data_IF_647535526565
#
_entry.id   IF_647535526565
#
_cell.length_a   1.000
_cell.length_b   1.000
_cell.length_c   1.000
_cell.angle_alpha   90.00
_cell.angle_beta   90.00
_cell.angle_gamma   90.00
#
_symmetry.space_group_name_H-M   'P 1'
#
loop_
_entity.id
_entity.type
_entity.pdbx_description
1 polymer ?
#
# COMPACT_ATOMS: atom_id res chain seq x y z
N UNK A 1 -13.99 -2.52 8.26
CA UNK A 1 -13.00 -4.23 8.63
C UNK A 1 -13.99 -5.62 8.57
N UNK A 2 -15.07 -5.27 8.71
CA UNK A 2 -15.72 -6.80 8.19
C UNK A 2 -15.78 -7.23 6.76
N UNK A 3 -16.22 -6.36 5.73
CA UNK A 3 -16.04 -6.26 4.28
C UNK A 3 -14.80 -6.58 4.00
N UNK A 4 -13.44 -6.52 4.41
CA UNK A 4 -12.42 -6.80 4.44
C UNK A 4 -11.69 -8.15 4.18
N UNK A 5 -12.66 -8.76 5.83
CA UNK A 5 -12.27 -10.07 6.41
C UNK A 5 -13.06 -10.81 5.36
N UNK A 6 -14.70 -10.37 4.96
CA UNK A 6 -15.12 -11.52 3.99
C UNK A 6 -14.75 -11.52 2.67
N UNK A 7 -13.92 -10.56 2.01
CA UNK A 7 -13.42 -10.54 0.91
C UNK A 7 -12.29 -11.52 0.89
N UNK A 8 -11.36 -11.06 1.93
CA UNK A 8 -10.27 -12.34 2.55
C UNK A 8 -10.84 -13.67 2.25
N UNK A 9 -11.87 -13.98 2.63
CA UNK A 9 -12.49 -15.61 2.40
C UNK A 9 -12.66 -15.74 1.29
N UNK A 10 -13.04 -14.50 0.48
CA UNK A 10 -13.82 -15.29 -1.14
C UNK A 10 -12.49 -14.84 -1.61
N UNK A 11 -11.38 -14.26 -1.74
CA UNK A 11 -10.38 -14.67 -2.78
C UNK A 11 -9.46 -15.87 -2.22
N UNK A 12 -9.39 -16.45 -0.92
CA UNK A 12 -8.90 -17.32 -0.61
C UNK A 12 -9.65 -18.87 -1.18
N UNK A 13 -11.10 -18.80 -1.72
CA UNK A 13 -12.13 -19.15 -2.08
C UNK A 13 -11.79 -19.39 -3.98
N UNK A 14 -12.00 -18.10 -4.31
CA UNK A 14 -11.64 -18.06 -5.78
C UNK A 14 -9.88 -18.52 -6.18
N UNK A 15 -8.78 -18.18 -5.20
CA UNK A 15 -8.11 -18.79 -5.38
C UNK A 15 -7.86 -20.26 -5.52
N UNK A 16 -8.38 -21.02 -4.69
CA UNK A 16 -8.54 -22.59 -4.36
C UNK A 16 -9.08 -23.17 -5.77
N UNK A 17 -10.63 -22.44 -5.86
CA UNK A 17 -11.63 -22.88 -7.52
C UNK A 17 -10.34 -22.88 -8.61
N UNK A 18 -9.58 -21.45 -8.83
CA UNK A 18 -9.31 -21.36 -10.03
C UNK A 18 -7.49 -22.18 -10.08
N UNK A 19 -6.70 -22.11 -9.12
CA UNK A 19 -5.69 -23.25 -8.90
C UNK A 19 -6.20 -24.61 -9.41
N UNK A 20 -7.14 -25.28 -8.61
CA UNK A 20 -7.80 -26.49 -9.11
C UNK A 20 -8.29 -26.81 -10.53
N UNK A 21 -8.57 -25.69 -11.43
CA UNK A 21 -8.89 -26.00 -12.75
C UNK A 21 -7.77 -25.53 -13.36
N UNK A 22 -6.73 -24.99 -12.97
CA UNK A 22 -5.01 -25.15 -13.87
C UNK A 22 -4.26 -26.36 -13.55
N UNK A 23 -4.35 -26.95 -12.39
CA UNK A 23 -3.80 -27.69 -11.96
C UNK A 23 -3.76 -28.89 -10.74
N UNK A 24 -5.08 -28.98 -10.72
CA UNK A 24 -5.51 -30.05 -9.75
C UNK A 24 -5.73 -29.85 -8.36
N UNK A 25 -6.38 -30.41 -6.96
CA UNK A 25 -6.76 -30.44 -5.98
C UNK A 25 -5.39 -30.15 -5.08
N UNK A 26 -4.65 -30.95 -5.02
CA UNK A 26 -3.15 -30.45 -4.61
C UNK A 26 -2.33 -28.97 -4.39
N UNK A 27 -2.20 -28.82 -5.77
CA UNK A 27 -1.92 -27.13 -5.73
C UNK A 27 -2.66 -26.44 -5.12
N UNK A 28 -4.24 -26.38 -5.76
CA UNK A 28 -4.81 -25.75 -5.16
C UNK A 28 -5.02 -25.18 -3.75
N UNK A 29 -4.77 -26.46 -2.83
CA UNK A 29 -4.79 -26.51 -1.28
C UNK A 29 -3.51 -25.95 -0.93
N UNK A 30 -2.60 -25.77 -1.87
CA UNK A 30 -1.49 -25.24 -1.20
C UNK A 30 -0.76 -23.57 -1.87
N UNK A 31 -2.03 -23.44 -2.67
CA UNK A 31 -1.57 -21.72 -3.11
C UNK A 31 -2.83 -21.16 -2.13
N UNK A 32 -4.21 -21.73 -1.96
CA UNK A 32 -5.15 -21.01 -0.70
C UNK A 32 -4.68 -21.24 0.43
N UNK A 33 -3.97 -22.23 0.81
CA UNK A 33 -3.20 -22.09 2.31
C UNK A 33 -2.21 -20.87 2.09
N UNK A 34 -1.51 -21.34 1.27
CA UNK A 34 0.02 -20.23 0.73
C UNK A 34 -0.36 -18.64 1.50
N UNK A 35 -1.50 -18.21 0.67
CA UNK A 35 -2.07 -16.61 0.30
C UNK A 35 -2.89 -16.72 1.78
N UNK A 36 -3.36 -17.63 2.56
CA UNK A 36 -4.52 -17.79 3.68
C UNK A 36 -3.42 -17.81 5.12
N UNK A 37 -1.78 -17.94 4.99
CA UNK A 37 -0.70 -17.80 5.87
C UNK A 37 0.01 -16.59 4.98
N UNK A 38 -0.53 -15.73 4.50
CA UNK A 38 0.35 -14.21 3.62
C UNK A 38 0.31 -13.62 4.85
N UNK A 39 2.00 -13.16 5.45
CA UNK A 39 1.40 -11.87 6.63
C UNK A 39 1.09 -10.51 6.00
N UNK A 40 1.20 -10.47 4.80
CA UNK A 40 0.85 -9.16 4.13
C UNK A 40 -0.90 -9.29 3.81
N UNK A 41 -0.99 -10.63 3.67
CA UNK A 41 -2.62 -10.72 2.89
C UNK A 41 -3.41 -10.45 4.23
N UNK A 42 -2.72 -11.49 5.98
CA UNK A 42 -3.87 -11.18 7.02
C UNK A 42 -3.67 -9.64 6.76
N UNK A 43 -2.87 -8.99 7.37
CA UNK A 43 -2.93 -7.21 7.54
C UNK A 43 -3.98 -6.62 6.87
N UNK A 44 -3.81 -6.76 5.73
CA UNK A 44 -5.03 -5.76 4.61
C UNK A 44 -6.21 -6.65 4.73
N UNK A 45 -6.16 -8.01 5.37
CA UNK A 45 -7.28 -8.87 5.74
C UNK A 45 -8.49 -8.12 6.54
N UNK A 46 -8.02 -7.62 7.36
CA UNK A 46 -8.25 -6.90 8.61
C UNK A 46 -8.39 -5.71 8.96
N UNK A 47 -7.34 -4.73 7.72
CA UNK A 47 -7.36 -3.41 7.75
C UNK A 47 -8.53 -2.73 6.85
N UNK A 48 -9.38 -1.79 7.33
CA UNK A 48 -10.63 -1.29 6.54
C UNK A 48 -10.20 -0.31 5.32
N UNK A 49 -9.12 -1.27 4.50
CA UNK A 49 -8.97 -0.70 2.89
C UNK A 49 -8.99 -1.57 1.89
N UNK A 50 -9.47 -1.04 0.75
CA UNK A 50 -9.88 -1.68 -0.63
C UNK A 50 -8.96 -3.10 -0.87
N UNK A 51 -7.75 -3.28 -0.18
CA UNK A 51 -7.23 -3.99 -0.70
C UNK A 51 -7.59 -5.80 -0.51
N UNK A 52 -8.16 -6.26 0.09
CA UNK A 52 -8.75 -7.29 -0.04
C UNK A 52 -9.76 -7.49 -0.83
N UNK A 53 -10.72 -6.77 -0.51
CA UNK A 53 -11.65 -6.67 -1.98
C UNK A 53 -11.32 -6.66 -3.45
N UNK A 54 -10.00 -6.01 -3.54
CA UNK A 54 -9.54 -5.77 -4.74
C UNK A 54 -8.75 -7.10 -5.03
N UNK A 55 -8.24 -8.02 -4.15
CA UNK A 55 -7.66 -9.37 -4.12
C UNK A 55 -8.32 -10.46 -4.34
N UNK A 56 -9.73 -9.96 -4.37
CA UNK A 56 -11.16 -10.97 -4.24
C UNK A 56 -11.77 -10.95 -6.09
N UNK A 57 -11.66 -9.56 -5.94
CA UNK A 57 -12.14 -9.09 -7.44
C UNK A 57 -11.39 -9.67 -8.20
N UNK A 58 -10.05 -9.37 -8.07
CA UNK A 58 -9.32 -9.89 -9.56
C UNK A 58 -9.40 -11.33 -9.40
N UNK A 59 -8.54 -11.64 -8.06
CA UNK A 59 -9.11 -13.68 -8.64
C UNK A 59 -10.74 -14.28 -8.90
N UNK A 60 -11.31 -13.26 -8.79
CA UNK A 60 -12.88 -13.70 -9.28
C UNK A 60 -12.94 -13.39 -11.00
N UNK A 61 -12.12 -12.13 -11.15
CA UNK A 61 -12.36 -11.95 -12.61
C UNK A 61 -11.24 -13.06 -13.65
N UNK A 62 -10.13 -13.11 -13.15
CA UNK A 62 -9.31 -14.53 -13.62
C UNK A 62 -9.97 -15.88 -13.83
N UNK A 63 -10.87 -15.74 -12.80
CA UNK A 63 -11.55 -17.34 -12.31
C UNK A 63 -12.47 -17.03 -13.64
N UNK A 64 -13.01 -16.35 -13.93
CA UNK A 64 -14.04 -16.08 -15.21
C UNK A 64 -13.54 -15.96 -16.48
N UNK A 65 -12.10 -15.43 -16.43
CA UNK A 65 -11.57 -15.42 -17.59
C UNK A 65 -10.80 -16.90 -18.49
N UNK A 66 -10.92 -17.67 -17.38
CA UNK A 66 -9.78 -19.06 -17.67
C UNK A 66 -10.78 -19.46 -18.56
N UNK A 67 -12.08 -19.96 -18.29
CA UNK A 67 -13.16 -20.56 -19.15
C UNK A 67 -13.26 -20.21 -20.02
N UNK A 68 -12.87 -18.57 -20.88
CA UNK A 68 -13.16 -17.99 -21.84
C UNK A 68 -11.82 -18.79 -22.89
N UNK A 69 -10.89 -18.58 -21.97
CA UNK A 69 -9.30 -18.65 -22.66
C UNK A 69 -9.97 -20.75 -22.86
N UNK A 70 -10.61 -20.98 -22.90
CA UNK A 70 -10.98 -22.91 -23.10
C UNK A 70 -12.15 -22.84 -24.25
N UNK A 71 -12.34 -21.46 -24.49
CA UNK A 71 -13.49 -21.29 -26.08
C UNK A 71 -14.58 -21.19 -25.11
N UNK A 72 -14.94 -21.10 -23.87
CA UNK A 72 -16.50 -20.77 -23.83
C UNK A 72 -16.97 -19.35 -23.66
N UNK A 73 -17.73 -18.95 -24.91
CA UNK A 73 -18.12 -17.26 -25.23
C UNK A 73 -18.75 -16.72 -23.99
N UNK A 74 -19.57 -17.36 -23.40
CA UNK A 74 -20.39 -17.28 -22.49
C UNK A 74 -19.50 -16.33 -21.05
N UNK A 75 -18.44 -17.08 -20.74
CA UNK A 75 -17.48 -16.33 -19.75
C UNK A 75 -16.68 -15.12 -20.24
N UNK A 76 -17.03 -15.15 -21.48
CA UNK A 76 -16.06 -13.35 -22.07
C UNK A 76 -17.29 -12.35 -21.42
N UNK A 77 -18.26 -12.73 -21.43
CA UNK A 77 -19.47 -11.74 -21.20
C UNK A 77 -19.34 -11.55 -19.50
N UNK A 78 -19.46 -12.72 -18.96
CA UNK A 78 -19.55 -13.00 -17.14
C UNK A 78 -17.86 -11.99 -16.87
N UNK A 79 -17.08 -12.62 -17.42
CA UNK A 79 -15.60 -11.84 -16.83
C UNK A 79 -15.28 -10.27 -17.33
N UNK A 80 -16.04 -10.03 -18.84
CA UNK A 80 -16.52 -8.40 -18.84
C UNK A 80 -17.31 -7.57 -17.59
N UNK A 81 -18.45 -8.40 -17.24
CA UNK A 81 -19.54 -7.83 -16.30
C UNK A 81 -18.86 -7.88 -15.38
N UNK A 82 -18.08 -9.21 -14.65
CA UNK A 82 -17.25 -8.50 -13.30
C UNK A 82 -16.23 -7.94 -13.37
N UNK A 83 -15.42 -7.61 -14.47
CA UNK A 83 -14.20 -6.54 -14.85
C UNK A 83 -14.69 -5.04 -14.61
N UNK A 84 -15.82 -5.00 -15.32
CA UNK A 84 -16.56 -3.73 -15.17
C UNK A 84 -17.34 -3.41 -13.23
N UNK A 85 -17.74 -4.25 -12.84
CA UNK A 85 -17.98 -3.81 -11.83
C UNK A 85 -16.87 -3.37 -11.17
N UNK A 86 -15.91 -4.96 -10.42
CA UNK A 86 -14.67 -4.80 -10.31
C UNK A 86 -14.10 -3.49 -10.28
N UNK A 87 -13.84 -2.65 -11.58
CA UNK A 87 -13.99 -1.35 -11.94
C UNK A 87 -14.57 0.02 -10.46
N UNK A 88 -15.54 -0.39 -10.62
CA UNK A 88 -16.59 0.70 -9.69
C UNK A 88 -16.33 0.13 -8.22
N UNK A 89 -15.97 -0.88 -7.58
CA UNK A 89 -14.99 -0.79 -6.63
C UNK A 89 -13.77 -0.31 -6.57
N UNK A 90 -12.81 -0.83 -7.76
CA UNK A 90 -11.52 -0.30 -8.11
C UNK A 90 -11.24 -0.14 -9.10
N UNK A 91 -11.22 1.27 -9.55
CA UNK A 91 -10.88 1.98 -10.75
C UNK A 91 -9.23 0.51 -11.73
N UNK A 92 -8.68 1.16 -10.81
CA UNK A 92 -7.42 0.38 -11.37
C UNK A 92 -7.57 -1.22 -12.00
N UNK A 93 -8.27 -1.76 -11.21
CA UNK A 93 -8.54 -3.08 -11.69
C UNK A 93 -8.96 -3.22 -13.25
N UNK A 94 -9.68 -2.00 -14.00
CA UNK A 94 -9.87 -2.10 -15.18
C UNK A 94 -9.00 -2.28 -15.84
N UNK A 95 -7.66 -0.99 -16.34
CA UNK A 95 -6.67 -1.25 -17.31
C UNK A 95 -5.71 -2.33 -16.32
N UNK A 96 -5.45 -2.83 -15.31
CA UNK A 96 -4.72 -3.77 -14.59
C UNK A 96 -5.17 -4.93 -15.24
N UNK A 97 -6.39 -5.72 -15.53
CA UNK A 97 -7.09 -7.04 -16.03
C UNK A 97 -7.29 -7.02 -17.37
N UNK A 98 -7.45 -5.37 -18.11
CA UNK A 98 -8.23 -5.95 -19.14
C UNK A 98 -7.12 -6.35 -20.61
N UNK A 99 -5.86 -5.99 -20.21
CA UNK A 99 -5.49 -7.05 -20.81
C UNK A 99 -5.23 -8.48 -20.83
N UNK A 100 -5.14 -8.77 -19.58
CA UNK A 100 -5.77 -10.18 -19.24
C UNK A 100 -7.06 -10.85 -20.47
N UNK A 101 -7.60 -9.86 -19.77
CA UNK A 101 -9.75 -10.36 -20.71
C UNK A 101 -9.20 -9.97 -22.07
N UNK A 102 -8.54 -8.99 -22.85
CA UNK A 102 -8.45 -9.82 -24.19
C UNK A 102 -7.82 -10.60 -24.38
N UNK A 103 -6.55 -10.70 -23.84
CA UNK A 103 -5.73 -11.92 -24.34
C UNK A 103 -6.37 -13.05 -24.02
N UNK A 104 -6.69 -13.19 -23.55
CA UNK A 104 -7.59 -15.14 -23.11
C UNK A 104 -8.48 -14.59 -23.98
N UNK A 105 -9.70 -14.08 -23.89
CA UNK A 105 -10.49 -14.04 -24.60
C UNK A 105 -10.52 -14.50 -25.96
N UNK A 106 -9.34 -13.27 -26.75
CA UNK A 106 -8.99 -13.91 -28.03
C UNK A 106 -8.32 -15.43 -28.38
N UNK A 107 -7.40 -15.43 -27.60
CA UNK A 107 -6.34 -16.50 -27.65
C UNK A 107 -7.32 -17.61 -26.96
N UNK A 108 -8.38 -17.87 -27.01
CA UNK A 108 -9.28 -19.04 -26.67
C UNK A 108 -10.87 -19.28 -27.51
N UNK A 109 -11.10 -18.09 -28.02
CA UNK A 109 -12.39 -18.08 -29.12
C UNK A 109 -11.49 -17.79 -30.56
N UNK A 110 -10.47 -16.71 -30.82
CA UNK A 110 -10.32 -16.09 -32.23
C UNK A 110 -11.48 -15.75 -32.68
N UNK A 111 -12.22 -15.26 -32.35
CA UNK A 111 -13.61 -14.17 -32.88
C UNK A 111 -13.77 -12.78 -32.09
N UNK A 112 -13.96 -12.00 -33.13
CA UNK A 112 -14.00 -10.56 -32.48
C UNK A 112 -15.82 -10.41 -31.72
N UNK A 113 -16.72 -11.04 -32.27
CA UNK A 113 -17.89 -10.89 -32.27
C UNK A 113 -18.45 -10.45 -29.87
N UNK A 114 -17.27 -11.70 -29.73
CA UNK A 114 -17.83 -12.06 -28.19
C UNK A 114 -16.91 -11.11 -27.19
N UNK A 115 -15.81 -10.74 -28.28
CA UNK A 115 -15.14 -9.35 -27.59
C UNK A 115 -16.03 -8.28 -27.44
N UNK A 116 -16.67 -7.89 -28.51
CA UNK A 116 -17.10 -6.28 -28.73
C UNK A 116 -18.02 -6.15 -28.05
N UNK A 117 -18.95 -7.65 -27.88
CA UNK A 117 -20.25 -7.58 -26.66
C UNK A 117 -19.65 -7.84 -25.69
N UNK A 118 -18.90 -8.55 -24.97
CA UNK A 118 -17.85 -8.39 -23.78
C UNK A 118 -17.33 -6.66 -23.58
N UNK A 119 -16.44 -5.97 -24.52
CA UNK A 119 -16.41 -4.62 -24.37
C UNK A 119 -17.24 -4.04 -23.81
N UNK A 120 -18.21 -3.89 -24.89
CA UNK A 120 -19.96 -3.11 -24.42
C UNK A 120 -20.55 -3.18 -23.05
N UNK A 121 -20.97 -4.86 -22.70
CA UNK A 121 -20.75 -5.26 -21.34
C UNK A 121 -19.93 -4.33 -20.69
N UNK A 122 -18.65 -4.48 -20.49
CA UNK A 122 -17.83 -3.66 -19.75
C UNK A 122 -17.94 -2.35 -19.23
N UNK A 123 -18.13 -1.71 -20.90
CA UNK A 123 -18.69 -0.05 -20.84
C UNK A 123 -19.90 0.38 -20.29
N UNK A 124 -20.79 -0.67 -20.29
CA UNK A 124 -22.08 -0.45 -19.91
C UNK A 124 -22.71 -0.32 -18.50
N UNK A 125 -21.74 -1.38 -17.62
CA UNK A 125 -21.68 -2.15 -16.39
C UNK A 125 -20.44 -0.82 -15.46
N UNK A 126 -19.27 -0.29 -16.06
CA UNK A 126 -18.51 0.70 -15.56
C UNK A 126 -19.60 2.41 -16.13
N UNK A 127 -20.27 2.73 -16.98
CA UNK A 127 -21.32 3.67 -17.22
C UNK A 127 -21.79 3.92 -15.84
N UNK A 128 -22.46 2.37 -15.51
CA UNK A 128 -23.43 2.33 -14.10
C UNK A 128 -23.44 3.21 -12.96
N UNK A 129 -22.04 2.95 -12.51
CA UNK A 129 -21.12 3.69 -11.59
C UNK A 129 -20.47 5.02 -11.74
N UNK A 130 -19.52 5.11 -12.97
CA UNK A 130 -18.97 6.39 -13.31
C UNK A 130 -19.42 7.94 -13.76
N UNK A 131 -20.68 7.42 -14.51
CA UNK A 131 -22.09 8.43 -14.47
C UNK A 131 -22.45 9.48 -13.03
N UNK A 132 -22.65 8.30 -12.49
CA UNK A 132 -23.31 9.21 -11.04
C UNK A 132 -22.15 10.05 -10.46
N UNK A 133 -20.86 8.94 -10.66
CA UNK A 133 -19.86 9.98 -10.15
C UNK A 133 -19.20 11.02 -10.82
N UNK A 134 -19.52 11.12 -12.08
CA UNK A 134 -19.19 12.08 -12.46
C UNK A 134 -20.12 13.42 -11.96
N UNK A 135 -21.22 12.96 -12.20
CA UNK A 135 -22.33 14.18 -11.88
C UNK A 135 -22.19 14.33 -10.76
N UNK A 136 -21.87 13.87 -9.82
CA UNK A 136 -21.68 14.51 -8.10
C UNK A 136 -20.69 14.79 -7.78
N UNK A 137 -19.43 14.52 -8.52
CA UNK A 137 -18.52 15.81 -8.65
C UNK A 137 -18.57 17.04 -8.99
N UNK A 138 -19.86 17.27 -9.80
CA UNK A 138 -20.06 18.81 -10.34
C UNK A 138 -19.50 18.68 -11.95
N UNK A 139 -19.82 17.53 -12.62
CA UNK A 139 -19.71 17.52 -13.83
C UNK A 139 -18.11 16.91 -14.21
N UNK A 140 -17.80 16.55 -15.58
CA UNK A 140 -16.75 16.08 -16.46
C UNK A 140 -15.51 17.26 -15.56
N UNK A 141 -15.74 18.19 -16.26
CA UNK A 141 -14.47 19.55 -15.95
C UNK A 141 -13.90 19.23 -14.55
N UNK A 142 -14.80 19.70 -13.16
CA UNK A 142 -14.76 19.57 -12.12
C UNK A 142 -13.81 17.82 -11.71
N UNK A 143 -14.38 17.00 -12.25
CA UNK A 143 -13.69 15.41 -12.21
C UNK A 143 -12.26 15.18 -12.45
N UNK A 144 -12.19 15.76 -13.54
CA UNK A 144 -10.66 15.47 -14.37
C UNK A 144 -10.11 16.31 -13.37
N UNK A 145 -9.74 17.77 -13.50
CA UNK A 145 -9.15 18.79 -12.59
C UNK A 145 -9.13 18.37 -11.30
N UNK A 146 -9.30 18.03 -10.48
CA UNK A 146 -9.18 16.35 -9.55
C UNK A 146 -8.45 15.26 -9.42
N UNK A 147 -8.68 14.95 -10.46
CA UNK A 147 -8.04 14.23 -11.01
C UNK A 147 -6.36 14.55 -11.09
N UNK A 148 -6.63 15.46 -11.91
CA UNK A 148 -4.91 16.06 -12.24
C UNK A 148 -4.07 16.45 -11.37
N UNK A 149 -4.77 16.87 -10.30
CA UNK A 149 -4.58 17.58 -8.99
C UNK A 149 -4.14 16.60 -7.82
N UNK A 150 -4.73 15.22 -8.22
CA UNK A 150 -4.51 13.86 -7.48
C UNK A 150 -3.09 13.60 -8.16
N UNK A 151 -2.98 13.34 -9.46
CA UNK A 151 -1.40 12.68 -10.32
C UNK A 151 -0.52 13.90 -10.05
N UNK A 152 -0.71 15.08 -10.17
CA UNK A 152 0.29 15.90 -9.72
C UNK A 152 1.41 15.86 -8.61
N UNK A 153 0.06 16.10 -7.15
CA UNK A 153 0.28 15.92 -6.12
C UNK A 153 1.28 14.32 -5.41
N UNK A 154 0.49 13.44 -5.87
CA UNK A 154 0.85 11.91 -5.39
C UNK A 154 1.50 11.07 -6.32
N UNK A 155 1.51 11.14 -7.67
CA UNK A 155 1.76 10.21 -8.78
C UNK A 155 2.98 10.38 -9.43
N UNK A 156 3.03 11.85 -9.82
CA UNK A 156 3.62 12.41 -10.56
C UNK A 156 5.29 12.34 -9.50
N UNK A 157 5.23 12.26 -8.46
CA UNK A 157 6.68 12.57 -7.83
C UNK A 157 7.46 10.73 -7.84
N UNK A 158 6.38 9.33 -8.08
CA UNK A 158 6.93 8.33 -8.37
C UNK A 158 7.16 7.77 -9.98
N UNK A 159 6.51 8.55 -10.39
CA UNK A 159 6.39 7.78 -11.95
C UNK A 159 7.51 7.76 -12.51
N UNK A 160 7.95 7.13 -13.56
CA UNK A 160 8.75 7.56 -15.03
C UNK A 160 8.81 8.74 -15.85
N UNK A 161 7.61 9.02 -15.36
CA UNK A 161 7.64 10.63 -16.30
C UNK A 161 8.02 12.04 -15.24
N UNK A 162 8.69 11.17 -13.82
CA UNK A 162 8.84 12.71 -12.65
C UNK A 162 10.11 12.52 -12.94
N UNK A 163 10.74 12.64 -12.09
CA UNK A 163 11.91 12.88 -11.84
C UNK A 163 13.21 11.90 -12.27
N UNK A 164 14.23 11.82 -12.60
CA UNK A 164 15.25 10.80 -13.03
C UNK A 164 15.12 9.71 -11.88
N UNK A 165 15.10 8.36 -11.82
CA UNK A 165 14.96 7.39 -11.05
C UNK A 165 13.89 7.68 -10.11
N UNK A 166 13.06 8.40 -9.90
CA UNK A 166 11.94 8.31 -8.89
C UNK A 166 10.97 6.80 -8.70
N UNK A 167 10.94 5.76 -9.83
CA UNK A 167 10.77 4.71 -10.38
C UNK A 167 11.16 3.99 -9.34
N UNK A 168 12.64 4.11 -9.02
CA UNK A 168 13.45 3.10 -8.50
C UNK A 168 12.83 2.66 -6.78
N UNK A 169 11.97 4.24 -6.01
CA UNK A 169 11.57 4.08 -5.07
C UNK A 169 10.32 3.21 -5.03
N UNK A 170 9.48 2.83 -6.13
CA UNK A 170 8.56 1.63 -6.43
C UNK A 170 9.09 0.48 -6.66
N UNK A 171 10.24 0.43 -7.28
CA UNK A 171 10.93 -0.93 -7.49
C UNK A 171 11.24 -2.04 -6.08
N UNK A 172 11.72 -0.88 -5.32
CA UNK A 172 11.78 -1.23 -3.83
C UNK A 172 10.91 -1.25 -3.02
N UNK A 173 9.28 -1.08 -3.45
CA UNK A 173 8.70 -0.98 -2.44
C UNK A 173 7.90 -2.20 -2.54
N UNK A 174 7.72 -2.98 -4.66
CA UNK A 174 7.10 -3.74 -4.88
C UNK A 174 8.46 -5.19 -4.12
N UNK A 175 9.43 -5.08 -4.30
CA UNK A 175 10.11 -5.92 -3.39
C UNK A 175 10.24 -6.48 -2.00
N UNK A 176 10.11 -5.14 -1.48
CA UNK A 176 9.45 -5.23 0.27
C UNK A 176 7.89 -5.70 0.11
N UNK A 177 7.42 -5.03 -0.99
CA UNK A 177 5.81 -5.68 -0.72
C UNK A 177 6.04 -7.49 -0.89
N UNK A 178 7.00 -7.84 -1.86
CA UNK A 178 6.97 -9.52 -2.59
C UNK A 178 7.69 -10.02 -1.37
N UNK A 179 8.25 -9.40 -0.60
CA UNK A 179 9.04 -10.00 0.87
C UNK A 179 7.94 -10.25 1.94
N UNK A 180 7.18 -9.22 2.26
CA UNK A 180 6.12 -9.19 3.08
C UNK A 180 4.97 -10.53 2.94
N UNK A 181 4.88 -9.97 0.98
CA UNK A 181 3.78 -11.35 0.97
C UNK A 181 3.67 -12.60 0.75
N UNK A 182 5.16 -13.25 0.24
CA UNK A 182 5.75 -14.40 0.06
C UNK A 182 6.75 -14.77 1.09
N UNK A 183 6.92 -13.71 2.10
CA UNK A 183 8.26 -14.22 2.62
C UNK A 183 9.55 -15.19 2.70
N UNK A 184 9.52 -16.29 3.44
CA UNK A 184 10.35 -17.20 3.02
C UNK A 184 10.28 -18.33 1.95
N UNK A 185 8.79 -18.00 1.11
CA UNK A 185 7.97 -18.66 -0.11
C UNK A 185 8.96 -18.07 -1.00
N UNK A 186 9.69 -16.71 -1.27
CA UNK A 186 9.84 -15.78 -2.04
C UNK A 186 10.91 -16.43 -2.59
N UNK A 187 12.25 -17.17 -2.25
CA UNK A 187 13.55 -17.52 -2.66
C UNK A 187 13.31 -18.79 -3.48
N UNK A 188 12.37 -19.35 -2.80
CA UNK A 188 11.52 -20.86 -3.69
C UNK A 188 10.90 -20.15 -5.37
N UNK A 189 9.91 -19.71 -5.38
CA UNK A 189 9.68 -19.26 -6.20
C UNK A 189 10.40 -18.44 -7.31
N UNK A 190 11.64 -17.88 -7.06
CA UNK A 190 12.82 -17.89 -7.92
C UNK A 190 13.54 -19.04 -8.35
N UNK A 191 14.06 -19.91 -7.29
CA UNK A 191 14.26 -21.25 -7.92
C UNK A 191 13.52 -22.25 -8.60
N UNK A 192 12.36 -22.25 -8.65
CA UNK A 192 11.50 -22.80 -9.30
C UNK A 192 11.22 -22.22 -10.93
N UNK A 193 11.19 -20.96 -11.02
CA UNK A 193 11.10 -19.94 -12.00
C UNK A 193 12.61 -20.02 -13.19
N UNK A 194 13.43 -19.88 -12.45
CA UNK A 194 14.74 -19.91 -13.03
C UNK A 194 15.13 -21.32 -13.22
N UNK A 195 14.69 -22.24 -12.85
CA UNK A 195 14.72 -23.98 -13.63
C UNK A 195 13.96 -24.32 -14.22
N UNK A 196 12.45 -23.46 -14.01
CA UNK A 196 12.02 -23.91 -15.14
C UNK A 196 11.69 -23.31 -16.83
N UNK A 197 12.66 -22.08 -16.42
CA UNK A 197 12.70 -21.16 -17.73
C UNK A 197 11.02 -20.73 -18.04
N UNK A 198 11.23 -19.85 -19.68
CA UNK A 198 10.32 -19.41 -20.11
C UNK A 198 9.71 -20.20 -21.60
N UNK A 199 10.80 -21.64 -21.82
CA UNK A 199 10.67 -21.37 -22.69
C UNK A 199 9.49 -23.24 -22.87
N UNK A 200 9.57 -23.51 -21.67
CA UNK A 200 8.27 -24.71 -21.24
C UNK A 200 6.79 -23.95 -20.75
N UNK A 201 6.75 -22.71 -20.73
CA UNK A 201 5.11 -22.30 -20.30
C UNK A 201 4.03 -22.79 -21.35
N UNK A 202 3.12 -23.23 -20.72
CA UNK A 202 1.80 -23.73 -21.35
C UNK A 202 0.77 -22.77 -21.28
N UNK A 203 -0.22 -22.43 -21.59
CA UNK A 203 -1.59 -21.46 -21.73
C UNK A 203 -1.61 -21.04 -20.44
N UNK A 204 -1.87 -22.02 -19.17
CA UNK A 204 -1.72 -21.59 -17.86
C UNK A 204 -0.69 -20.67 -17.11
N UNK A 205 0.89 -20.55 -17.64
CA UNK A 205 1.34 -20.50 -17.36
C UNK A 205 1.25 -19.15 -17.75
N UNK A 206 1.06 -18.92 -19.32
CA UNK A 206 1.22 -17.46 -19.55
C UNK A 206 -0.51 -16.88 -19.18
N UNK A 207 -1.39 -17.76 -18.87
CA UNK A 207 -2.26 -17.03 -17.98
C UNK A 207 -2.28 -15.98 -16.93
N UNK A 208 -1.46 -16.89 -15.68
CA UNK A 208 -0.74 -16.21 -14.75
C UNK A 208 0.27 -15.38 -15.25
N UNK A 209 1.04 -15.11 -16.17
CA UNK A 209 1.53 -14.30 -16.42
C UNK A 209 0.78 -12.31 -17.23
N UNK A 210 -0.20 -12.84 -17.82
CA UNK A 210 -1.23 -12.22 -18.21
C UNK A 210 -1.68 -11.18 -16.85
N UNK A 211 -1.69 -12.08 -15.59
CA UNK A 211 -2.66 -11.69 -15.13
C UNK A 211 -1.67 -10.60 -13.66
N UNK A 212 -0.08 -11.19 -14.04
CA UNK A 212 0.90 -10.52 -13.20
C UNK A 212 1.73 -9.38 -13.78
N UNK A 213 2.10 -9.47 -15.11
CA UNK A 213 2.74 -8.44 -15.29
C UNK A 213 2.04 -6.74 -15.84
N UNK A 214 1.16 -7.01 -16.15
CA UNK A 214 0.49 -5.63 -16.33
C UNK A 214 0.32 -4.88 -14.71
N UNK A 215 -0.22 -5.70 -14.26
CA UNK A 215 -0.05 -4.96 -12.95
C UNK A 215 1.12 -4.93 -12.33
N UNK A 216 2.35 -5.12 -12.66
CA UNK A 216 3.47 -4.82 -11.90
C UNK A 216 4.50 -3.77 -13.10
N UNK A 217 4.06 -4.24 -14.31
CA UNK A 217 4.41 -2.79 -14.83
C UNK A 217 4.01 -1.54 -14.53
N UNK A 218 2.46 -0.96 -14.17
CA UNK A 218 2.20 -0.23 -13.87
C UNK A 218 2.90 0.24 -12.41
N UNK A 219 2.98 -0.72 -11.35
CA UNK A 219 2.78 -0.52 -10.27
C UNK A 219 4.72 -0.11 -9.94
N UNK A 220 5.87 -0.61 -10.59
CA UNK A 220 7.00 -0.10 -11.07
C UNK A 220 7.01 1.02 -11.74
N UNK A 221 6.28 1.58 -12.52
CA UNK A 221 6.56 2.34 -13.77
C UNK A 221 5.79 4.03 -13.60
N UNK A 222 4.70 3.07 -12.84
CA UNK A 222 3.51 4.72 -12.85
C UNK A 222 3.53 5.16 -11.41
N UNK A 223 2.87 4.13 -10.06
CA UNK A 223 3.21 4.42 -8.89
C UNK A 223 2.36 3.30 -7.90
N UNK A 224 3.44 3.12 -6.86
CA UNK A 224 3.42 1.90 -5.78
C UNK A 224 2.91 2.88 -4.59
N UNK A 225 2.11 2.97 -4.13
CA UNK A 225 1.62 3.79 -2.87
C UNK A 225 1.55 3.11 -1.57
N UNK A 226 1.44 1.68 -1.73
CA UNK A 226 1.17 0.81 -0.42
C UNK A 226 1.66 -0.35 -0.49
N UNK A 227 1.84 -1.17 0.27
CA UNK A 227 2.29 -2.91 0.28
C UNK A 227 1.04 -3.25 -0.56
N UNK A 228 -0.10 -3.33 0.20
CA UNK A 228 -1.64 -3.34 -0.20
C UNK A 228 -2.05 -3.88 -1.95
N UNK A 229 -1.42 -2.79 -2.78
CA UNK A 229 -1.23 -3.07 -3.82
C UNK A 229 -1.11 -4.56 -4.83
N UNK A 230 0.59 -4.96 -3.87
CA UNK A 230 0.54 -6.49 -4.51
C UNK A 230 -0.41 -7.21 -4.26
N UNK A 231 -1.18 -7.15 -3.46
CA UNK A 231 -3.31 -7.92 -3.12
C UNK A 231 -3.43 -8.45 -4.75
N UNK A 232 -3.65 -7.74 -5.62
CA UNK A 232 -4.13 -7.14 -7.26
C UNK A 232 -3.22 -8.61 -7.34
N UNK A 233 -2.02 -9.12 -7.54
CA UNK A 233 -1.24 -10.17 -8.42
C UNK A 233 -0.71 -11.32 -6.91
N UNK A 234 -0.60 -11.04 -5.81
CA UNK A 234 -0.21 -12.04 -4.74
C UNK A 234 -1.42 -13.32 -4.89
N UNK A 235 -2.61 -13.23 -5.03
CA UNK A 235 -3.21 -14.72 -5.23
C UNK A 235 -2.46 -15.65 -6.62
N UNK A 236 -2.32 -15.06 -7.69
CA UNK A 236 -1.51 -15.40 -8.94
C UNK A 236 0.12 -16.00 -8.52
N UNK A 237 0.71 -15.51 -7.91
CA UNK A 237 2.45 -15.68 -7.22
C UNK A 237 1.82 -16.87 -6.86
N UNK A 238 0.92 -17.30 -5.92
CA UNK A 238 0.74 -18.41 -4.87
C UNK A 238 0.42 -19.93 -5.71
N UNK A 239 -0.29 -19.12 -7.14
CA UNK A 239 -1.13 -20.22 -7.55
C UNK A 239 0.23 -20.54 -8.79
N UNK A 240 0.88 -19.66 -9.15
CA UNK A 240 1.81 -19.87 -10.29
C UNK A 240 3.01 -20.66 -9.39
N UNK A 241 3.18 -20.64 -7.79
CA UNK A 241 4.38 -21.39 -7.36
C UNK A 241 3.94 -23.07 -6.62
N UNK A 242 2.57 -23.04 -6.31
CA UNK A 242 1.97 -24.21 -6.06
C UNK A 242 2.11 -25.47 -6.52
N UNK A 243 1.90 -25.53 -7.74
CA UNK A 243 2.67 -26.82 -8.55
C UNK A 243 4.05 -27.12 -8.34
N UNK A 244 4.57 -26.77 -7.66
CA UNK A 244 6.19 -26.80 -8.08
C UNK A 244 6.75 -27.15 -6.06
N UNK A 245 5.63 -26.21 -5.25
CA UNK A 245 5.79 -27.27 -3.96
C UNK A 245 4.97 -28.22 -3.85
N UNK A 246 3.87 -28.76 -4.95
CA UNK A 246 2.92 -30.27 -5.05
C UNK A 246 4.13 -31.10 -5.38
N UNK A 247 4.69 -31.01 -6.58
CA UNK A 247 5.54 -31.83 -7.05
C UNK A 247 6.75 -32.49 -5.83
N UNK A 248 7.51 -31.18 -5.23
CA UNK A 248 8.44 -31.33 -3.99
C UNK A 248 7.80 -32.44 -2.96
N UNK A 249 6.82 -32.32 -2.56
CA UNK A 249 5.97 -32.93 -1.12
C UNK A 249 5.35 -34.45 -2.07
N UNK A 250 4.89 -34.54 -3.24
CA UNK A 250 3.78 -35.59 -3.59
C UNK A 250 4.26 -36.40 -4.39
N UNK A 251 5.46 -36.03 -5.28
CA UNK A 251 5.57 -36.81 -6.64
C UNK A 251 6.54 -38.18 -5.94
N UNK A 252 6.08 -38.96 -7.03
CA UNK A 252 6.84 -40.39 -6.29
C UNK A 252 8.21 -40.58 -7.12
N UNK A 253 8.47 -39.38 -7.95
CA UNK A 253 10.06 -39.30 -8.44
C UNK A 253 10.67 -38.51 -7.52
N UNK A 254 10.16 -38.08 -6.66
CA UNK A 254 11.15 -37.30 -5.64
C UNK A 254 11.34 -38.59 -4.25
N UNK A 255 12.84 -38.64 -3.41
CA UNK A 255 12.80 -39.90 -2.58
C UNK A 255 12.08 -38.89 -1.68
N UNK A 256 11.16 -40.48 -0.83
CA UNK A 256 10.33 -40.12 0.05
C UNK A 256 11.21 -39.19 1.28
N UNK A 257 12.20 -39.23 1.97
CA UNK A 257 12.93 -38.43 3.08
C UNK A 257 12.90 -36.95 2.18
N UNK A 258 13.20 -36.93 1.13
CA UNK A 258 13.37 -35.37 0.62
C UNK A 258 11.65 -34.78 -0.04
N UNK A 259 10.42 -35.66 0.28
CA UNK A 259 9.22 -35.05 0.11
C UNK A 259 8.82 -34.82 1.55
N UNK A 260 9.28 -35.39 2.67
CA UNK A 260 8.85 -35.22 4.17
C UNK A 260 10.14 -34.26 4.67
N UNK A 261 11.19 -33.97 4.07
CA UNK A 261 11.53 -32.57 4.37
C UNK A 261 11.21 -31.28 3.59
N UNK A 262 11.11 -31.61 2.76
CA UNK A 262 9.94 -30.36 1.75
C UNK A 262 8.52 -29.83 2.63
N UNK A 263 8.00 -30.83 2.79
CA UNK A 263 6.74 -30.57 3.94
C UNK A 263 7.14 -30.18 5.26
N UNK A 264 7.98 -30.85 6.19
CA UNK A 264 8.23 -29.93 6.92
C UNK A 264 8.58 -28.60 6.76
N UNK A 265 9.50 -28.43 5.83
CA UNK A 265 10.17 -27.41 5.44
C UNK A 265 8.68 -26.42 5.01
N UNK A 266 8.38 -26.68 4.76
CA UNK A 266 6.83 -25.69 3.91
C UNK A 266 5.89 -25.07 5.28
N UNK A 267 5.50 -26.49 6.17
CA UNK A 267 5.28 -26.47 7.50
C UNK A 267 5.97 -25.27 8.51
N UNK A 268 7.23 -25.61 8.40
CA UNK A 268 7.64 -24.94 9.08
C UNK A 268 8.16 -22.68 9.08
N UNK A 269 8.08 -22.80 7.06
CA UNK A 269 7.50 -21.50 6.76
C UNK A 269 6.18 -20.52 7.20
N UNK A 270 5.30 -21.56 7.06
CA UNK A 270 3.83 -21.13 7.35
C UNK A 270 3.89 -20.73 9.00
N UNK A 271 4.65 -21.81 10.11
CA UNK A 271 4.70 -21.08 11.05
C UNK A 271 5.95 -20.30 11.20
N UNK A 272 6.49 -20.08 10.60
CA UNK A 272 7.56 -18.73 10.76
C UNK A 272 6.60 -17.50 10.24
N UNK A 273 6.15 -17.63 9.28
CA UNK A 273 5.05 -16.44 9.12
C UNK A 273 3.89 -16.27 9.76
N UNK A 274 2.92 -16.93 10.60
CA UNK A 274 2.63 -17.19 11.65
C UNK A 274 3.73 -16.14 13.30
N UNK A 275 4.50 -17.05 13.42
CA UNK A 275 5.45 -16.10 14.30
C UNK A 275 5.88 -14.97 13.68
N UNK A 276 6.34 -14.70 12.96
CA UNK A 276 6.77 -13.32 12.29
C UNK A 276 5.75 -12.08 13.25
N UNK A 277 4.60 -12.48 12.40
CA UNK A 277 3.42 -11.36 12.67
C UNK A 277 3.13 -11.87 14.36
N UNK A 278 2.96 -12.23 14.95
CA UNK A 278 2.68 -12.72 16.59
C UNK A 278 3.87 -12.32 17.54
N UNK A 279 4.99 -12.15 17.32
CA UNK A 279 6.37 -12.39 18.10
C UNK A 279 7.49 -11.55 17.41
N UNK A 280 7.46 -11.30 16.31
CA UNK A 280 8.72 -10.24 15.94
C UNK A 280 9.39 -9.07 17.01
N UNK A 281 10.63 -9.30 17.52
CA UNK A 281 10.86 -8.18 18.26
C UNK A 281 11.75 -7.22 17.56
N UNK A 282 11.90 -6.13 17.68
CA UNK A 282 12.52 -4.85 16.99
C UNK A 282 13.90 -5.08 17.36
N UNK A 283 14.60 -4.63 16.56
CA UNK A 283 16.32 -4.76 16.04
C UNK A 283 17.08 -3.41 16.46
N UNK A 284 18.06 -3.24 17.21
CA UNK A 284 18.72 -1.69 17.12
C UNK A 284 19.13 -1.75 15.64
N UNK A 285 19.01 -0.12 15.48
CA UNK A 285 19.98 0.06 13.90
C UNK A 285 21.31 0.68 14.52
N UNK A 286 22.15 0.02 14.14
CA UNK A 286 23.61 0.69 14.53
C UNK A 286 23.94 2.16 13.92
N UNK A 287 24.09 3.36 14.48
CA UNK A 287 24.82 4.54 13.50
C UNK A 287 25.52 4.20 12.56
N UNK A 288 25.99 4.94 11.92
CA UNK A 288 27.03 4.71 10.76
C UNK A 288 28.22 5.65 10.42
N UNK A 289 29.02 5.61 10.70
CA UNK A 289 30.23 6.65 10.61
C UNK A 289 30.32 7.00 9.13
N UNK A 290 31.28 8.39 8.93
CA UNK A 290 31.75 7.98 7.16
C UNK A 290 32.61 7.31 6.83
N UNK A 291 33.66 6.69 7.86
CA UNK A 291 34.86 5.72 7.73
C UNK A 291 33.81 4.18 7.15
N UNK A 292 32.76 4.01 7.69
CA UNK A 292 32.34 2.52 8.03
C UNK A 292 32.29 2.05 6.56
N UNK A 293 32.79 0.26 6.33
CA UNK A 293 32.87 -0.18 5.47
C UNK A 293 31.71 -0.34 4.79
N UNK A 294 31.31 -0.96 3.61
CA UNK A 294 30.66 -1.07 2.81
C UNK A 294 29.46 -2.45 3.43
N UNK A 295 30.30 -3.03 3.99
CA UNK A 295 29.50 -4.21 4.52
C UNK A 295 28.62 -3.98 5.87
N UNK A 296 29.35 -2.79 6.73
CA UNK A 296 28.33 -2.51 7.51
C UNK A 296 27.30 -1.45 7.68
N UNK A 297 27.60 -0.60 6.13
CA UNK A 297 26.28 -0.36 5.66
C UNK A 297 25.38 -0.91 5.27
N UNK A 298 25.11 -1.76 4.50
CA UNK A 298 24.42 -2.88 3.84
C UNK A 298 24.08 -3.24 5.30
N UNK A 299 24.48 -4.03 6.21
CA UNK A 299 23.80 -4.59 7.21
C UNK A 299 23.17 -3.17 8.07
N UNK A 300 22.96 -2.38 8.28
CA UNK A 300 22.48 -1.17 8.79
C UNK A 300 21.20 -0.79 7.86
N UNK A 301 21.68 -0.71 6.64
CA UNK A 301 20.08 -0.49 5.79
C UNK A 301 19.15 -1.83 5.69
N UNK A 302 19.89 -2.97 5.96
CA UNK A 302 18.88 -4.17 6.20
C UNK A 302 18.40 -4.45 7.36
N UNK A 303 19.01 -3.39 8.53
CA UNK A 303 18.42 -3.53 9.75
C UNK A 303 17.27 -2.49 10.07
N UNK A 304 17.19 -1.47 8.96
CA UNK A 304 16.59 0.03 9.10
C UNK A 304 15.42 -0.55 8.49
N UNK A 305 15.76 -1.23 7.62
CA UNK A 305 14.41 -2.12 6.69
C UNK A 305 13.41 -2.48 7.81
N UNK A 306 14.16 -3.39 8.20
CA UNK A 306 13.51 -4.46 9.07
C UNK A 306 12.68 -3.54 10.18
N UNK A 307 13.26 -2.54 11.34
CA UNK A 307 12.85 -2.05 12.39
C UNK A 307 11.48 -0.99 12.13
N UNK A 308 11.62 -0.36 10.46
CA UNK A 308 10.84 0.78 10.15
C UNK A 308 10.14 0.58 8.75
N UNK A 309 10.36 -0.51 8.72
CA UNK A 309 8.78 -0.55 7.34
C UNK A 309 8.18 -2.23 8.23
N UNK A 310 9.18 -3.35 7.97
CA UNK A 310 8.50 -4.59 7.82
C UNK A 310 8.16 -5.03 9.37
N UNK A 311 8.94 -4.51 10.14
CA UNK A 311 8.69 -4.68 11.97
C UNK A 311 7.09 -4.41 12.28
N UNK A 312 6.90 -2.95 11.43
CA UNK A 312 5.78 -1.80 11.62
C UNK A 312 4.48 -2.73 11.76
N UNK A 313 4.35 -3.72 10.59
CA UNK A 313 3.68 -4.44 9.97
C UNK A 313 3.09 -5.68 11.15
N UNK A 314 3.46 -5.91 12.18
CA UNK A 314 3.51 -7.05 13.11
C UNK A 314 2.73 -6.36 14.33
N UNK A 315 2.01 -6.86 14.85
CA UNK A 315 1.49 -7.22 16.38
C UNK A 315 2.21 -6.36 17.20
N UNK A 316 3.51 -6.36 17.79
CA UNK A 316 4.27 -5.86 18.62
C UNK A 316 3.88 -4.67 17.96
N UNK A 317 4.53 -4.57 16.95
CA UNK A 317 4.60 -3.23 15.84
C UNK A 317 3.45 -2.56 15.95
N UNK A 318 2.20 -2.96 15.89
CA UNK A 318 1.40 -2.00 15.75
C UNK A 318 0.56 -1.64 17.19
N UNK A 319 0.90 -2.47 18.23
CA UNK A 319 0.84 -1.99 19.41
C UNK A 319 2.08 -0.79 20.19
N UNK A 320 3.38 -1.35 19.38
CA UNK A 320 4.11 0.19 19.80
C UNK A 320 3.77 1.67 19.18
N UNK A 321 2.80 1.49 17.59
CA UNK A 321 2.54 2.45 17.10
C UNK A 321 1.29 3.16 18.03
N UNK A 322 0.29 2.06 18.44
CA UNK A 322 -0.56 2.40 18.85
C UNK A 322 -0.31 2.81 20.39
N UNK A 323 0.54 2.94 20.92
CA UNK A 323 1.16 3.26 22.30
C UNK A 323 1.53 4.91 22.04
N UNK A 324 2.29 4.72 20.67
CA UNK A 324 3.02 6.32 20.15
C UNK A 324 1.65 7.07 20.11
N UNK A 325 0.91 7.01 19.33
CA UNK A 325 -0.46 7.61 18.90
C UNK A 325 -1.07 7.87 20.39
N UNK A 326 -1.46 7.31 21.13
CA UNK A 326 -2.05 7.52 22.41
C UNK A 326 -1.37 7.92 23.43
N UNK A 327 0.02 8.29 23.24
CA UNK A 327 1.05 8.79 24.16
C UNK A 327 0.96 10.65 23.55
N UNK A 328 0.59 10.82 22.69
CA UNK A 328 0.98 12.19 21.99
C UNK A 328 -0.50 13.03 22.14
N UNK A 329 -1.38 12.09 21.86
CA UNK A 329 -3.11 12.50 21.87
C UNK A 329 -3.34 13.29 23.38
N UNK A 330 -2.98 12.01 24.19
CA UNK A 330 -3.23 12.28 25.53
C UNK A 330 -2.56 13.23 26.06
N UNK A 331 -1.00 13.37 25.78
CA UNK A 331 -0.40 14.38 26.38
C UNK A 331 -0.57 15.52 25.95
N UNK A 332 -1.25 15.96 24.53
CA UNK A 332 -1.72 17.47 24.00
C UNK A 332 -3.32 17.30 24.52
N UNK A 333 -4.18 16.60 24.32
CA UNK A 333 -5.47 16.52 25.59
C UNK A 333 -5.57 17.18 26.57
N UNK A 334 -3.90 16.80 27.43
CA UNK A 334 -4.09 16.86 29.15
C UNK A 334 -3.48 18.12 29.35
N UNK A 335 -3.14 19.01 28.97
CA UNK A 335 -2.05 19.72 28.48
C UNK A 335 -2.39 21.27 27.78
N UNK A 336 -2.95 20.91 26.85
CA UNK A 336 -3.65 21.99 26.40
C UNK A 336 -5.04 22.40 25.68
N UNK A 337 -5.15 23.92 25.48
CA UNK A 337 -6.89 23.97 25.07
C UNK A 337 -6.80 24.27 23.73
N UNK A 338 -7.98 23.29 23.11
CA UNK A 338 -8.07 23.17 21.73
C UNK A 338 -8.20 24.64 21.03
N UNK A 339 -8.96 25.98 21.72
CA UNK A 339 -9.56 27.32 21.98
C UNK A 339 -7.96 28.09 21.37
N UNK A 340 -7.19 28.17 21.93
CA UNK A 340 -5.58 28.68 22.22
C UNK A 340 -4.58 27.77 21.88
N UNK A 341 -4.26 26.83 20.98
CA UNK A 341 -3.89 25.97 20.41
C UNK A 341 -4.00 25.45 18.95
N UNK A 342 -2.63 25.55 18.02
CA UNK A 342 -2.59 24.83 16.87
C UNK A 342 -1.41 24.02 16.63
N UNK A 343 -1.86 22.54 16.50
CA UNK A 343 -1.10 21.51 16.27
C UNK A 343 -0.17 21.69 15.10
N UNK A 344 1.14 21.32 14.60
CA UNK A 344 1.47 21.59 13.32
C UNK A 344 2.38 20.23 13.41
N UNK A 345 2.17 19.85 12.12
CA UNK A 345 2.67 18.83 11.62
C UNK A 345 3.58 18.72 9.80
N UNK A 346 4.33 17.89 10.11
CA UNK A 346 5.27 17.96 8.84
C UNK A 346 5.23 16.56 7.86
N UNK A 347 5.56 17.28 6.77
CA UNK A 347 5.82 16.17 5.32
C UNK A 347 7.11 16.69 4.80
N UNK A 348 7.86 16.17 4.72
CA UNK A 348 9.40 15.89 4.33
C UNK A 348 10.24 15.83 5.60
N UNK A 349 9.91 16.16 6.65
CA UNK A 349 10.85 15.76 8.25
C UNK A 349 11.53 14.12 8.20
N UNK A 350 12.44 14.10 8.15
CA UNK A 350 13.42 12.43 7.50
C UNK A 350 12.97 12.13 8.69
N UNK A 351 13.05 12.56 9.79
CA UNK A 351 12.99 12.00 11.39
C UNK A 351 11.79 12.03 11.92
N UNK A 352 10.60 12.27 11.18
CA UNK A 352 9.23 11.90 11.86
C UNK A 352 8.10 10.89 10.54
N UNK A 353 7.48 10.39 11.27
CA UNK A 353 5.82 10.16 10.47
C UNK A 353 5.22 11.40 9.95
N UNK A 354 4.25 11.22 9.44
CA UNK A 354 3.45 12.18 8.18
C UNK A 354 2.14 12.44 9.24
N UNK A 355 2.26 13.41 10.32
CA UNK A 355 1.29 12.86 11.53
C UNK A 355 0.00 13.41 11.11
N UNK A 356 -0.17 14.09 9.72
CA UNK A 356 -1.65 14.96 10.14
C UNK A 356 -3.00 14.35 9.60
N UNK A 357 -2.88 13.57 9.60
CA UNK A 357 -3.66 12.30 8.98
C UNK A 357 -4.66 12.18 11.11
N UNK A 358 -3.76 11.88 11.27
CA UNK A 358 -3.73 11.35 12.67
C UNK A 358 -3.99 12.09 13.63
N UNK A 359 -3.52 13.36 13.56
CA UNK A 359 -4.08 14.65 13.86
C UNK A 359 -5.01 15.06 14.04
N UNK A 360 -5.74 15.34 12.74
CA UNK A 360 -7.00 15.38 12.31
C UNK A 360 -7.96 14.14 12.49
N UNK A 361 -7.66 13.16 12.95
CA UNK A 361 -8.63 11.85 13.27
C UNK A 361 -9.29 11.61 14.94
N UNK A 362 -7.64 12.02 15.29
CA UNK A 362 -7.22 11.93 16.86
C UNK A 362 -8.31 12.77 17.58
N UNK A 363 -7.40 13.87 17.28
CA UNK A 363 -7.55 15.27 18.07
C UNK A 363 -8.88 16.32 17.16
N UNK A 364 -9.39 16.01 16.59
CA UNK A 364 -10.54 16.69 15.76
C UNK A 364 -10.83 18.10 16.14
N UNK A 365 -10.96 18.21 17.50
CA UNK A 365 -11.02 19.32 18.19
C UNK A 365 -10.13 20.63 17.95
N UNK A 366 -9.08 20.40 17.68
CA UNK A 366 -7.73 21.13 17.61
C UNK A 366 -7.25 21.17 16.14
N UNK A 367 -7.29 23.05 15.88
CA UNK A 367 -6.49 23.02 14.93
C UNK A 367 -5.62 22.53 14.10
N UNK A 368 -5.44 21.72 13.12
CA UNK A 368 -4.17 21.09 12.60
C UNK A 368 -3.34 21.96 11.72
N UNK A 369 -2.72 22.26 11.08
CA UNK A 369 -1.62 22.33 10.35
C UNK A 369 -0.64 21.61 9.51
N UNK A 370 -0.16 21.45 8.22
CA UNK A 370 0.98 20.54 7.56
C UNK A 370 1.31 21.56 6.90
N UNK A 371 2.55 21.33 6.97
CA UNK A 371 3.45 21.95 6.60
C UNK A 371 4.51 20.95 5.58
N UNK A 372 4.59 21.02 4.16
CA UNK A 372 5.45 20.71 3.25
C UNK A 372 7.21 21.27 3.01
N UNK A 373 7.62 20.57 3.53
CA UNK A 373 9.27 20.68 3.99
C UNK A 373 9.83 20.29 2.16
N UNK A 374 10.68 20.81 1.81
CA UNK A 374 11.59 20.56 0.93
C UNK A 374 11.67 18.77 1.18
N UNK A 375 11.95 17.85 0.13
CA UNK A 375 12.07 18.75 -1.73
C UNK A 375 10.23 18.45 -1.73
N UNK A 376 9.72 18.41 -1.10
CA UNK A 376 8.03 18.46 -1.43
C UNK A 376 7.78 20.43 -2.53
N UNK A 377 6.96 20.11 -3.03
CA UNK A 377 6.84 21.24 -3.49
C UNK A 377 5.71 22.69 -2.43
N UNK A 378 6.02 23.88 -2.03
CA UNK A 378 6.06 24.66 -0.50
C UNK A 378 4.64 24.88 -0.91
N UNK A 379 3.99 24.25 0.44
CA UNK A 379 2.68 24.56 0.45
C UNK A 379 2.04 24.00 2.14
N UNK A 380 0.96 24.31 2.77
CA UNK A 380 0.32 23.70 3.56
C UNK A 380 -0.99 23.47 3.16
N UNK A 381 -1.27 22.35 4.13
CA UNK A 381 -2.81 22.17 4.50
C UNK A 381 -2.86 22.79 5.76
N UNK A 382 -4.63 23.10 5.98
CA UNK A 382 -5.15 23.61 7.32
C UNK A 382 -6.40 23.29 7.50
N UNK A 383 -6.25 21.89 8.45
CA UNK A 383 -7.69 21.68 8.65
C UNK A 383 -9.38 22.34 9.09
N UNK A 384 -8.59 23.66 8.88
CA UNK A 384 -10.05 24.83 9.44
C UNK A 384 -10.37 25.11 8.38
N UNK A 385 -10.18 25.58 7.03
CA UNK A 385 -10.12 25.46 5.81
C UNK A 385 -9.80 24.49 5.52
N UNK A 386 -10.01 23.22 5.23
CA UNK A 386 -9.76 22.07 4.31
C UNK A 386 -10.80 21.90 3.80
N UNK A 387 -10.60 22.08 2.22
CA UNK A 387 -12.27 21.75 1.14
C UNK A 387 -11.60 20.34 0.48
N UNK A 388 -10.02 20.07 0.25
CA UNK A 388 -9.17 19.14 -0.25
C UNK A 388 -8.10 19.13 0.12
N UNK A 389 -7.43 17.71 -0.06
CA UNK A 389 -6.15 17.44 0.24
C UNK A 389 -4.81 18.15 -0.51
N UNK A 390 -5.28 18.84 -1.23
CA UNK A 390 -4.59 19.65 -2.15
C UNK A 390 -3.58 21.26 -1.21
N UNK A 391 -2.47 21.35 -0.76
CA UNK A 391 -1.65 22.04 -0.48
C UNK A 391 -1.52 23.76 -0.56
N UNK A 392 -2.31 24.69 0.15
CA UNK A 392 -2.22 25.93 0.00
C UNK A 392 -0.67 26.70 -0.75
N UNK A 393 -0.73 27.19 -1.87
CA UNK A 393 0.86 27.51 -2.07
C UNK A 393 1.14 28.63 -0.99
N UNK A 394 0.52 29.27 -0.24
CA UNK A 394 1.11 30.30 0.46
C UNK A 394 1.88 30.28 1.75
N UNK A 395 3.10 31.02 2.04
CA UNK A 395 3.91 30.83 3.19
C UNK A 395 3.06 31.42 4.19
N UNK A 396 2.19 32.12 4.08
CA UNK A 396 1.71 33.08 5.18
C UNK A 396 0.27 32.13 6.01
N UNK A 397 0.23 31.99 7.00
CA UNK A 397 -0.19 31.35 8.21
C UNK A 397 -1.38 31.91 8.98
N UNK A 398 -2.14 32.81 8.98
CA UNK A 398 -3.56 33.14 9.78
C UNK A 398 -3.90 32.35 10.74
N UNK A 399 -3.07 33.03 12.00
CA UNK A 399 -3.64 32.38 13.73
C UNK A 399 -4.69 33.25 14.34
N UNK A 400 -5.44 32.27 15.24
CA UNK A 400 -6.79 33.38 15.37
C UNK A 400 -6.32 33.85 16.45
N UNK A 401 -6.84 34.99 16.88
CA UNK A 401 -6.36 36.14 18.04
C UNK A 401 -6.49 35.23 19.60
N UNK A 402 -6.59 34.04 19.63
CA UNK A 402 -6.63 33.73 20.71
C UNK A 402 -5.92 32.07 21.09
N UNK A 403 -5.02 32.12 19.89
CA UNK A 403 -3.68 31.06 19.87
C UNK A 403 -2.76 31.71 20.35
N UNK A 404 -2.64 30.89 21.62
CA UNK A 404 -1.31 31.08 22.46
C UNK A 404 -0.61 30.23 22.47
N UNK A 405 -0.76 29.02 21.73
CA UNK A 405 0.40 27.76 22.03
C UNK A 405 0.09 27.32 20.48
N UNK A 406 1.82 26.80 19.65
CA UNK A 406 1.85 26.36 18.73
C UNK A 406 2.85 24.76 19.16
N UNK A 407 2.12 23.76 18.73
CA UNK A 407 2.27 22.41 19.35
C UNK A 407 2.65 21.78 18.22
N UNK A 408 4.43 21.31 17.71
CA UNK A 408 4.24 20.70 16.73
C UNK A 408 4.73 18.76 17.14
N UNK A 409 3.63 18.19 16.33
CA UNK A 409 3.26 16.54 16.70
C UNK A 409 4.25 16.31 15.49
N UNK A 410 5.84 15.76 16.16
CA UNK A 410 6.94 15.17 15.02
C UNK A 410 7.91 14.32 15.74
N UNK A 411 7.92 13.32 15.53
CA UNK A 411 8.40 12.29 16.16
C UNK A 411 10.24 12.57 17.08
N UNK A 412 10.94 13.74 15.89
CA UNK A 412 12.22 14.06 15.97
C UNK A 412 12.56 15.77 15.82
N UNK A 413 12.82 16.81 16.04
CA UNK A 413 13.46 17.95 15.47
C UNK A 413 13.99 17.61 14.04
N UNK A 414 13.48 18.28 12.48
CA UNK A 414 14.74 18.29 11.77
C UNK A 414 15.55 18.86 11.97
N UNK A 415 16.93 18.11 11.42
CA UNK A 415 18.15 19.11 12.04
C UNK A 415 18.04 19.54 11.09
N UNK A 416 18.05 20.07 9.77
CA UNK A 416 18.60 21.06 9.05
C UNK A 416 17.64 21.94 9.56
N UNK A 417 16.41 22.39 10.18
CA UNK A 417 15.43 23.83 10.16
C UNK A 417 16.00 24.06 11.28
N UNK A 418 16.08 25.44 11.48
CA UNK A 418 16.17 26.11 12.48
C UNK A 418 15.17 26.28 14.02
N UNK A 419 15.33 25.68 14.94
CA UNK A 419 14.19 26.17 15.81
C UNK A 419 13.62 27.40 16.17
N UNK A 420 12.67 27.58 16.52
CA UNK A 420 12.09 28.84 16.62
C UNK A 420 12.86 29.49 18.31
N UNK A 421 13.05 30.27 18.33
CA UNK A 421 13.10 30.98 19.90
C UNK A 421 12.17 30.58 20.70
N UNK A 422 12.66 29.97 22.00
CA UNK A 422 11.75 30.16 23.10
C UNK A 422 11.08 28.49 22.78
N UNK A 423 11.35 27.56 21.87
CA UNK A 423 11.11 26.28 21.84
C UNK A 423 11.32 25.65 22.85
N UNK A 424 10.13 25.26 23.29
CA UNK A 424 10.39 24.12 23.96
C UNK A 424 10.28 22.74 23.90
N UNK A 425 11.06 21.55 24.46
CA UNK A 425 10.78 19.73 24.53
C UNK A 425 10.17 19.40 25.49
N UNK A 426 9.37 18.50 25.35
CA UNK A 426 8.77 17.44 26.32
C UNK A 426 8.93 16.62 25.79
N UNK A 427 9.63 15.44 26.94
CA UNK A 427 9.69 14.09 26.42
C UNK A 427 8.08 13.02 26.84
N UNK A 428 8.37 12.15 25.54
CA UNK A 428 7.21 11.52 25.49
C UNK A 428 7.61 9.77 25.32
N UNK A 429 6.75 8.71 26.37
CA UNK A 429 7.42 7.38 25.62
C UNK A 429 7.95 7.34 24.73
N UNK A 430 8.15 5.86 24.33
CA UNK A 430 9.11 5.66 22.96
C UNK A 430 10.09 6.37 22.40
N UNK A 431 10.86 6.56 23.02
CA UNK A 431 11.73 8.23 22.92
C UNK A 431 10.85 9.45 21.78
N UNK A 432 10.16 9.63 21.70
CA UNK A 432 9.46 11.02 21.34
C UNK A 432 9.55 11.88 22.21
N UNK A 433 9.11 12.95 21.38
CA UNK A 433 9.00 14.72 21.44
C UNK A 433 7.49 15.14 21.36
N UNK A 434 7.12 15.86 22.77
CA UNK A 434 6.69 17.19 21.99
C UNK A 434 6.87 18.67 22.07
N UNK A 435 7.00 19.49 20.81
CA UNK A 435 7.64 20.73 20.92
C UNK A 435 6.59 21.77 21.04
N UNK A 436 6.89 22.42 22.08
CA UNK A 436 5.48 23.57 22.33
C UNK A 436 6.62 24.90 22.38
N UNK A 437 5.85 25.83 21.53
CA UNK A 437 6.20 27.28 21.17
C UNK A 437 5.01 27.64 21.85
N UNK A 438 5.32 28.97 22.92
CA UNK A 438 4.39 30.16 23.71
C UNK A 438 4.23 30.86 22.59
N UNK A 439 3.49 31.86 22.59
CA UNK A 439 3.25 32.86 20.72
C UNK A 439 3.31 34.23 22.18
N UNK A 440 3.72 35.01 22.03
CA UNK A 440 3.99 36.75 22.54
C UNK A 440 3.80 37.51 21.44
N UNK A 441 2.87 36.52 20.46
CA UNK A 441 2.05 38.41 19.65
C UNK A 441 3.09 38.62 18.65
N UNK A 442 4.40 38.17 18.18
CA UNK A 442 5.14 38.30 17.12
C UNK A 442 4.89 37.35 16.38
N UNK A 443 5.26 37.21 15.17
CA UNK A 443 5.37 36.47 14.07
C UNK A 443 6.23 35.09 14.15
N UNK A 444 5.95 34.39 14.14
CA UNK A 444 7.07 33.50 13.93
C UNK A 444 7.04 32.48 12.65
N UNK A 445 8.59 32.82 12.08
CA UNK A 445 9.18 32.05 11.44
C UNK A 445 9.64 30.33 11.80
N UNK A 446 8.55 29.31 10.37
CA UNK A 446 9.45 27.79 10.57
C UNK A 446 9.40 27.57 9.57
N UNK A 447 10.69 27.35 8.83
CA UNK A 447 10.76 26.43 7.43
C UNK A 447 10.40 26.54 6.09
N UNK A 448 10.31 28.40 6.55
CA UNK A 448 9.86 29.22 5.32
C UNK A 448 8.52 29.34 5.38
N UNK A 449 8.07 28.92 6.04
CA UNK A 449 6.16 29.86 7.00
C UNK A 449 6.52 30.62 7.59
N UNK A 450 5.27 31.59 7.70
CA UNK A 450 5.21 32.71 8.51
C UNK A 450 3.57 32.63 9.27
N UNK A 451 3.70 32.30 10.76
CA UNK A 451 2.90 32.24 11.21
C UNK A 451 2.51 33.32 11.91
N UNK A 452 1.53 33.91 11.74
CA UNK A 452 0.80 35.58 12.22
C UNK A 452 -0.38 35.62 13.05
N UNK A 453 -0.37 36.32 13.72
CA UNK A 453 -1.37 36.41 14.56
C UNK A 453 -2.12 37.83 13.98
N UNK A 454 -3.43 38.18 13.74
CA UNK A 454 -4.11 39.28 13.37
C UNK A 454 -3.78 40.11 14.48
N UNK A 455 -3.64 41.38 14.23
CA UNK A 455 -3.19 42.51 15.39
C UNK A 455 -4.33 42.50 16.93
N UNK A 456 -3.62 41.67 17.84
CA UNK A 456 -4.43 42.17 18.98
C UNK A 456 -4.32 43.58 19.41
N UNK A 457 -5.27 44.34 18.54
CA UNK A 457 -5.99 45.46 19.34
C UNK A 457 -6.18 45.47 20.86
#
# INVERSE_FOLDING_TARGET
>A
MWLAIVASGAAVFFVYRLAWMLYGRLPAVLAAVGLAASPLYWIYGEVGLPYAVEAALASAVAMLTWPARCGRARFVLWSALALGVAGGVRQSLLPLLFPLWVGMAWAGLRRWTPLIVGAVVMAMTSLLWFAPMVWLAGGPRRYFDASRELFDSTVRLTTVMGSPGAWMGNVRAVLEALVLGLGLLLPAMIWILARRGLRGWKAREWFLAGWILPPLGVYIGVHFGQYGYLLTVLPALYILIAPGLATAIASPAVRRSLRWTATAALAGVLLAHGAFVVSAAPINVPEIGGDSSWAERQLAAARALYRYRLWAHTVPGLREQEGVVTSYTEAIRRDFDPADTVIVAELGNPRSYPWFRHVTYYLPEFRACHLRLAPWSPGYLDSARLTSMAARVDDRILLGPRVRHLVWMVDRWHPAIPRPPGLRERPLPYGRWLYVLDLDGRPVEHAGYRFTSPDRR
#
